data_IF_099227976439
#
_entry.id   IF_099227976439
#
_cell.length_a   1.000
_cell.length_b   1.000
_cell.length_c   1.000
_cell.angle_alpha   90.00
_cell.angle_beta   90.00
_cell.angle_gamma   90.00
#
_symmetry.space_group_name_H-M   'P 1'
#
loop_
_entity.id
_entity.type
_entity.pdbx_description
1 polymer ?
#
# COMPACT_ATOMS: atom_id res chain seq x y z
N UNK A 1 -12.70 -52.00 4.70
CA UNK A 1 -11.41 -51.36 3.94
C UNK A 1 -11.74 -49.80 5.41
N UNK A 2 -10.71 -49.79 6.04
CA UNK A 2 -10.46 -48.72 7.01
C UNK A 2 -9.47 -47.68 6.08
N UNK A 3 -10.16 -46.19 5.77
CA UNK A 3 -9.09 -45.32 5.19
C UNK A 3 -8.47 -44.66 6.23
N UNK A 4 -7.54 -44.67 6.72
CA UNK A 4 -7.08 -43.47 8.00
C UNK A 4 -7.18 -42.44 7.45
N UNK A 5 -7.64 -41.06 7.30
CA UNK A 5 -6.73 -39.68 6.65
C UNK A 5 -5.72 -39.17 7.68
N UNK A 6 -4.74 -39.66 7.14
CA UNK A 6 -3.47 -39.18 7.15
C UNK A 6 -3.68 -37.62 7.68
N UNK A 7 -3.48 -37.17 8.41
CA UNK A 7 -3.10 -35.66 8.88
C UNK A 7 -1.52 -35.09 8.56
N UNK A 8 -1.84 -34.77 7.24
CA UNK A 8 -0.58 -34.26 6.69
C UNK A 8 -0.44 -32.95 7.21
N UNK A 9 1.05 -33.28 7.99
CA UNK A 9 1.16 -31.99 9.06
C UNK A 9 2.27 -31.05 8.34
N UNK A 10 1.33 -29.93 7.67
CA UNK A 10 1.75 -29.07 6.62
C UNK A 10 2.48 -28.09 7.94
N UNK A 11 4.03 -27.97 6.86
CA UNK A 11 5.40 -27.15 7.13
C UNK A 11 4.69 -25.88 7.36
N UNK A 12 5.40 -24.95 8.13
CA UNK A 12 5.20 -23.79 8.43
C UNK A 12 4.53 -22.88 7.49
N UNK A 13 3.03 -22.74 7.04
CA UNK A 13 2.57 -21.73 5.72
C UNK A 13 2.88 -20.48 6.40
N UNK A 14 3.64 -19.96 5.59
CA UNK A 14 3.80 -18.43 5.25
C UNK A 14 2.51 -17.69 5.77
N UNK A 15 2.65 -16.85 6.29
CA UNK A 15 1.29 -15.86 6.99
C UNK A 15 0.51 -15.71 5.14
N UNK A 16 0.96 -15.53 4.12
CA UNK A 16 0.38 -15.37 2.85
C UNK A 16 0.08 -16.69 2.45
N UNK A 17 0.54 -17.93 2.58
CA UNK A 17 0.17 -19.29 1.77
C UNK A 17 -1.47 -19.50 3.22
N UNK A 18 -1.01 -18.87 4.77
CA UNK A 18 -1.97 -19.21 5.27
C UNK A 18 -3.77 -18.20 5.14
N UNK A 19 -3.25 -17.62 4.73
CA UNK A 19 -4.18 -16.22 4.35
C UNK A 19 -5.04 -16.94 3.44
N UNK A 20 -4.14 -17.29 2.28
CA UNK A 20 -4.58 -17.39 0.90
C UNK A 20 -5.79 -19.03 0.98
N UNK A 21 -4.89 -20.22 2.06
CA UNK A 21 -5.58 -21.36 2.08
C UNK A 21 -7.22 -21.08 3.17
N UNK A 22 -6.81 -19.93 3.72
CA UNK A 22 -8.10 -19.29 4.72
C UNK A 22 -9.16 -18.75 3.95
N UNK A 23 -9.11 -17.99 2.95
CA UNK A 23 -9.40 -17.42 1.79
C UNK A 23 -10.38 -18.30 1.16
N UNK A 24 -9.78 -19.31 0.25
CA UNK A 24 -10.27 -20.36 -0.54
C UNK A 24 -10.85 -21.33 0.46
N UNK A 25 -10.92 -21.41 2.04
CA UNK A 25 -11.87 -22.32 2.52
C UNK A 25 -13.46 -21.23 3.10
N UNK A 26 -13.10 -20.27 3.32
CA UNK A 26 -14.20 -19.26 3.15
C UNK A 26 -15.34 -19.40 1.81
N UNK A 27 -14.44 -19.60 0.73
CA UNK A 27 -14.94 -19.37 -0.80
C UNK A 27 -15.89 -20.75 -0.92
N UNK A 28 -15.24 -21.79 -0.71
CA UNK A 28 -15.41 -23.35 -0.50
C UNK A 28 -16.60 -23.08 -0.09
N UNK A 29 -16.71 -22.63 1.23
CA UNK A 29 -18.21 -22.52 2.09
C UNK A 29 -19.29 -21.62 1.57
N UNK A 30 -19.16 -20.73 0.93
CA UNK A 30 -19.76 -20.08 0.15
C UNK A 30 -20.56 -20.64 -0.79
N UNK A 31 -19.71 -21.86 -1.73
CA UNK A 31 -20.52 -22.49 -3.12
C UNK A 31 -21.02 -23.27 -2.51
N UNK A 32 -21.10 -23.67 -1.23
CA UNK A 32 -21.72 -25.50 -0.82
C UNK A 32 -23.02 -24.89 -0.48
N UNK A 33 -23.57 -23.56 -0.35
CA UNK A 33 -25.20 -23.25 -0.13
C UNK A 33 -25.63 -22.41 -1.58
N UNK A 34 -24.83 -22.62 -2.94
CA UNK A 34 -25.26 -21.86 -4.08
C UNK A 34 -25.43 -23.29 -4.64
N UNK A 35 -24.63 -24.24 -4.52
CA UNK A 35 -24.40 -25.64 -5.30
C UNK A 35 -24.85 -26.50 -4.79
N UNK A 36 -25.62 -27.20 -3.93
CA UNK A 36 -26.10 -28.11 -3.37
C UNK A 36 -25.64 -29.06 -4.23
N UNK A 37 -25.32 -30.57 -3.73
CA UNK A 37 -24.78 -32.02 -4.29
C UNK A 37 -26.91 -32.46 -5.22
N UNK A 38 -26.53 -32.37 -6.55
CA UNK A 38 -27.47 -32.45 -7.28
C UNK A 38 -28.20 -33.95 -6.70
N UNK A 39 -29.56 -34.05 -5.99
CA UNK A 39 -30.10 -35.08 -5.93
C UNK A 39 -31.26 -35.61 -6.55
N UNK A 40 -31.39 -36.76 -7.37
CA UNK A 40 -32.21 -37.30 -8.40
C UNK A 40 -33.44 -37.59 -7.49
N UNK A 41 -34.52 -37.39 -8.16
CA UNK A 41 -35.46 -36.33 -8.69
C UNK A 41 -35.03 -34.88 -8.58
N UNK A 42 -34.80 -33.57 -8.98
CA UNK A 42 -34.29 -32.74 -8.54
C UNK A 42 -35.69 -31.91 -7.75
N UNK A 43 -35.55 -31.33 -6.35
CA UNK A 43 -36.49 -31.28 -6.25
C UNK A 43 -36.41 -29.47 -6.30
N UNK A 44 -38.13 -29.21 -7.07
CA UNK A 44 -38.39 -27.72 -7.70
C UNK A 44 -38.20 -26.95 -6.31
N UNK A 45 -36.83 -25.87 -6.15
CA UNK A 45 -36.65 -25.03 -5.17
C UNK A 45 -37.33 -23.99 -5.08
N UNK A 46 -38.06 -23.43 -5.45
CA UNK A 46 -38.60 -21.64 -5.35
C UNK A 46 -39.69 -21.81 -4.55
N UNK A 47 -38.10 -21.47 -3.54
CA UNK A 47 -38.89 -20.54 -2.14
C UNK A 47 -38.57 -19.50 -1.87
N UNK A 48 -38.89 -18.59 -1.77
CA UNK A 48 -38.48 -16.84 -2.12
C UNK A 48 -37.70 -16.47 -0.33
N UNK A 49 -38.82 -16.94 0.43
CA UNK A 49 -38.05 -16.95 1.90
C UNK A 49 -36.65 -17.62 2.44
N UNK A 50 -36.53 -18.67 1.23
CA UNK A 50 -35.50 -19.34 1.57
C UNK A 50 -33.94 -18.76 1.37
N UNK A 51 -34.68 -18.66 -0.19
CA UNK A 51 -33.68 -17.25 -1.31
C UNK A 51 -33.23 -16.31 -0.80
N UNK A 52 -34.38 -15.52 0.49
CA UNK A 52 -33.63 -14.29 1.67
C UNK A 52 -32.75 -14.88 2.70
N UNK A 53 -33.19 -15.61 2.73
CA UNK A 53 -32.10 -16.58 4.22
C UNK A 53 -31.02 -16.92 3.56
N UNK A 54 -30.68 -17.72 2.85
CA UNK A 54 -29.57 -18.01 1.83
C UNK A 54 -28.83 -17.11 1.69
N UNK A 55 -29.14 -15.88 0.64
CA UNK A 55 -28.47 -14.70 0.51
C UNK A 55 -27.94 -13.63 1.70
N UNK A 56 -28.66 -13.56 2.50
CA UNK A 56 -28.36 -13.37 3.59
C UNK A 56 -27.35 -14.51 4.40
N UNK A 57 -27.57 -15.37 4.73
CA UNK A 57 -26.32 -16.23 4.93
C UNK A 57 -25.15 -16.48 3.82
N UNK A 58 -25.17 -16.08 2.68
CA UNK A 58 -23.46 -16.17 1.66
C UNK A 58 -23.42 -14.81 2.06
N UNK A 59 -24.09 -14.06 2.21
CA UNK A 59 -23.30 -12.38 2.37
C UNK A 59 -22.70 -12.19 3.64
N UNK A 60 -22.58 -13.19 4.64
CA UNK A 60 -22.08 -13.10 6.01
C UNK A 60 -20.97 -14.07 5.75
N UNK A 61 -21.26 -14.90 4.99
CA UNK A 61 -19.90 -15.99 4.66
C UNK A 61 -19.18 -15.17 3.70
N UNK A 62 -19.34 -14.20 3.32
CA UNK A 62 -18.51 -13.47 2.20
C UNK A 62 -18.16 -12.47 2.53
N UNK A 63 -18.41 -12.02 3.71
CA UNK A 63 -17.31 -10.96 4.51
C UNK A 63 -15.87 -11.81 5.48
N UNK A 64 -16.31 -13.04 5.89
CA UNK A 64 -15.14 -13.80 5.99
C UNK A 64 -13.72 -13.98 4.92
N UNK A 65 -14.57 -14.38 3.61
CA UNK A 65 -13.51 -14.41 2.54
C UNK A 65 -13.10 -12.78 2.52
N UNK A 66 -13.82 -11.78 2.36
CA UNK A 66 -13.23 -10.55 2.30
C UNK A 66 -12.47 -9.74 3.33
N UNK A 67 -12.35 -10.62 4.46
CA UNK A 67 -11.04 -10.32 5.63
C UNK A 67 -10.37 -11.13 4.77
N UNK A 68 -9.87 -12.44 4.81
CA UNK A 68 -8.59 -12.58 4.33
C UNK A 68 -7.96 -12.29 3.27
N UNK A 69 -8.84 -11.78 2.27
CA UNK A 69 -8.53 -11.05 0.92
C UNK A 69 -7.60 -9.67 1.61
N UNK A 70 -8.24 -9.01 1.97
CA UNK A 70 -7.27 -8.03 2.91
C UNK A 70 -6.50 -7.93 3.55
N UNK A 71 -6.18 -9.17 4.24
CA UNK A 71 -5.08 -9.79 4.70
C UNK A 71 -3.70 -9.90 3.84
N UNK A 72 -4.33 -10.65 2.50
CA UNK A 72 -2.91 -10.93 1.70
C UNK A 72 -2.75 -9.60 0.98
N UNK A 73 -3.54 -8.57 0.93
CA UNK A 73 -3.67 -7.12 0.59
C UNK A 73 -2.67 -6.79 0.85
N UNK A 74 -2.64 -6.58 2.70
CA UNK A 74 -1.63 -5.50 3.55
C UNK A 74 -0.34 -6.65 3.49
N UNK A 75 -0.40 -7.61 3.75
CA UNK A 75 0.79 -8.33 3.29
C UNK A 75 1.56 -8.05 1.96
N UNK A 76 0.91 -8.25 0.41
CA UNK A 76 1.68 -7.84 -0.39
C UNK A 76 1.88 -6.11 -0.41
N UNK A 77 1.44 -5.41 0.18
CA UNK A 77 1.59 -3.96 0.44
C UNK A 77 3.02 -3.33 0.96
N UNK A 78 2.89 -4.57 2.30
CA UNK A 78 3.81 -4.07 3.47
C UNK A 78 4.99 -4.87 2.83
N UNK A 79 4.75 -6.20 2.09
CA UNK A 79 5.85 -6.31 1.36
C UNK A 79 6.52 -5.51 0.40
N UNK A 80 5.92 -4.80 -0.35
CA UNK A 80 6.20 -3.77 -1.41
C UNK A 80 7.80 -2.92 -0.48
N UNK A 81 6.66 -2.46 0.65
CA UNK A 81 7.19 -1.12 1.33
C UNK A 81 8.47 -1.71 1.94
N UNK A 82 8.24 -2.95 2.52
CA UNK A 82 9.79 -3.67 3.04
C UNK A 82 10.56 -4.11 2.29
N UNK A 83 10.18 -4.40 1.21
CA UNK A 83 11.22 -4.44 -0.21
C UNK A 83 11.88 -2.79 -0.21
N UNK A 84 10.47 -1.93 -0.12
CA UNK A 84 11.34 -0.45 -0.32
C UNK A 84 12.17 0.10 0.82
N UNK A 85 12.10 -0.43 1.79
CA UNK A 85 12.26 -0.28 3.47
C UNK A 85 14.39 -1.04 3.53
N UNK A 86 14.26 -2.46 2.87
CA UNK A 86 14.96 -3.51 2.98
C UNK A 86 16.15 -3.27 2.05
N UNK A 87 16.11 -2.34 0.98
CA UNK A 87 17.34 -1.78 0.55
C UNK A 87 18.32 -1.43 1.23
N UNK A 88 17.81 -1.32 2.50
CA UNK A 88 19.32 -1.12 3.28
C UNK A 88 20.18 -1.82 3.44
N UNK A 89 19.94 -2.98 3.35
CA UNK A 89 20.89 -4.44 3.63
C UNK A 89 19.86 -5.86 3.30
N UNK A 90 20.74 -6.56 2.23
CA UNK A 90 21.26 -8.22 2.39
C UNK A 90 20.11 -8.77 1.09
N UNK A 91 21.14 -9.51 0.74
CA UNK A 91 21.38 -10.38 -0.98
C UNK A 91 20.44 -11.36 -0.47
N UNK A 92 19.60 -11.90 -1.73
CA UNK A 92 19.87 -13.38 -2.40
C UNK A 92 18.01 -13.77 -3.12
N UNK A 93 17.95 -14.30 -4.30
CA UNK A 93 17.48 -15.15 -4.85
C UNK A 93 16.46 -14.24 -5.86
N UNK A 94 17.02 -14.08 -7.13
CA UNK A 94 16.44 -13.95 -8.81
C UNK A 94 15.22 -14.58 -9.32
N UNK A 95 14.62 -13.46 -10.13
CA UNK A 95 14.28 -13.89 -11.30
C UNK A 95 14.96 -12.48 -12.26
N UNK A 96 15.62 -12.15 -13.38
CA UNK A 96 17.11 -11.59 -13.50
C UNK A 96 16.71 -10.54 -14.66
N UNK A 97 14.39 -10.37 -15.00
CA UNK A 97 14.48 -9.63 -16.37
C UNK A 97 13.78 -8.38 -15.89
N UNK A 98 13.54 -7.97 -14.45
CA UNK A 98 13.24 -7.08 -13.95
C UNK A 98 14.00 -6.07 -12.98
N UNK A 99 14.74 -6.31 -12.81
CA UNK A 99 16.17 -6.28 -11.74
C UNK A 99 17.04 -4.70 -12.87
N UNK A 100 17.45 -5.01 -14.09
CA UNK A 100 17.86 -3.76 -14.63
C UNK A 100 17.30 -2.71 -14.93
N UNK A 101 15.96 -2.37 -14.87
CA UNK A 101 15.39 -1.27 -14.77
C UNK A 101 15.41 -0.72 -13.45
N UNK A 102 15.06 -1.61 -12.52
CA UNK A 102 14.72 -1.42 -11.61
C UNK A 102 16.06 -0.48 -10.97
N UNK A 103 17.61 -1.19 -10.57
CA UNK A 103 18.04 -0.32 -10.44
C UNK A 103 18.83 0.66 -11.51
N UNK A 104 18.16 1.13 -12.52
CA UNK A 104 18.49 1.96 -13.36
C UNK A 104 17.77 3.41 -12.57
N UNK A 105 16.30 2.46 -12.76
CA UNK A 105 15.45 4.08 -12.01
C UNK A 105 15.66 4.43 -10.73
N UNK A 106 16.08 3.64 -9.76
CA UNK A 106 16.65 3.77 -8.51
C UNK A 106 18.29 5.10 -8.44
N UNK A 107 19.01 4.45 -9.35
CA UNK A 107 19.98 5.19 -9.79
C UNK A 107 19.68 6.54 -10.36
N UNK A 108 19.03 6.90 -11.50
CA UNK A 108 17.81 7.51 -11.86
C UNK A 108 17.77 8.76 -10.49
N UNK A 109 16.58 8.08 -9.93
CA UNK A 109 15.94 9.09 -8.45
C UNK A 109 16.83 9.42 -7.79
N UNK A 110 18.10 8.48 -7.21
CA UNK A 110 19.47 8.82 -6.48
C UNK A 110 19.99 10.34 -6.71
N UNK A 111 20.37 9.92 -8.62
CA UNK A 111 20.97 11.01 -9.10
C UNK A 111 19.67 12.94 -9.35
N UNK A 112 18.98 12.71 -8.97
CA UNK A 112 17.74 13.79 -9.20
C UNK A 112 17.37 13.98 -7.98
N UNK A 113 17.70 13.51 -6.37
CA UNK A 113 17.78 14.18 -5.47
C UNK A 113 19.09 15.08 -5.28
N UNK A 114 20.19 14.82 -5.78
CA UNK A 114 21.80 15.29 -5.44
C UNK A 114 21.29 16.34 -6.19
N UNK A 115 21.29 16.36 -7.40
CA UNK A 115 20.90 17.91 -8.74
C UNK A 115 19.62 18.61 -7.53
N UNK A 116 18.74 17.84 -6.97
CA UNK A 116 17.80 18.78 -6.42
C UNK A 116 18.49 19.43 -5.06
N UNK A 117 19.13 18.82 -4.32
CA UNK A 117 19.39 19.29 -3.11
C UNK A 117 20.97 20.55 -3.73
N UNK A 118 21.44 19.92 -4.68
CA UNK A 118 22.35 21.26 -5.07
C UNK A 118 21.43 22.59 -5.62
N UNK A 119 20.55 22.09 -6.20
CA UNK A 119 19.87 23.53 -6.43
C UNK A 119 18.96 24.27 -5.54
N UNK A 120 18.42 23.23 -4.26
CA UNK A 120 18.09 23.78 -3.38
C UNK A 120 18.99 24.70 -2.32
N UNK A 121 20.20 24.66 -2.68
CA UNK A 121 21.13 25.03 -1.77
C UNK A 121 21.72 26.29 -2.59
N UNK A 122 21.57 26.61 -3.70
CA UNK A 122 21.87 27.60 -4.60
C UNK A 122 20.67 29.00 -4.47
N UNK A 123 19.37 27.93 -4.81
CA UNK A 123 18.19 29.17 -4.34
C UNK A 123 17.97 29.99 -2.85
N UNK A 124 18.84 28.75 -1.75
CA UNK A 124 19.11 29.70 -0.51
C UNK A 124 19.83 30.43 0.05
N UNK A 125 20.89 30.16 -1.04
CA UNK A 125 22.31 31.06 -1.05
C UNK A 125 21.50 32.67 -2.07
N UNK A 126 20.84 32.68 -2.65
CA UNK A 126 20.41 33.80 -3.69
C UNK A 126 19.45 34.14 -2.60
N UNK A 127 18.79 33.71 -1.93
CA UNK A 127 17.81 34.37 -0.84
C UNK A 127 18.29 34.86 0.00
N UNK A 128 19.57 34.38 0.95
CA UNK A 128 20.04 35.00 1.70
C UNK A 128 20.80 36.45 1.20
N UNK A 129 21.71 36.64 0.04
CA UNK A 129 21.88 37.62 -0.66
C UNK A 129 20.73 38.66 -1.01
N UNK A 130 19.77 38.51 -1.51
CA UNK A 130 18.47 39.36 -1.57
C UNK A 130 17.89 39.56 -0.22
N UNK A 131 18.47 38.97 0.96
CA UNK A 131 17.62 39.16 2.15
C UNK A 131 18.60 40.50 2.67
N UNK A 132 20.04 40.06 2.14
CA UNK A 132 20.72 41.45 3.36
C UNK A 132 20.40 42.90 1.93
N UNK A 133 19.74 42.61 0.41
CA UNK A 133 19.47 44.10 -0.15
C UNK A 133 18.37 44.48 0.20
N UNK A 134 17.42 43.39 0.51
CA UNK A 134 16.34 44.05 1.27
C UNK A 134 16.57 44.99 2.67
N UNK A 135 17.54 44.22 3.47
CA UNK A 135 17.75 45.01 4.72
C UNK A 135 18.26 46.36 4.27
N UNK A 136 19.09 46.67 3.47
CA UNK A 136 19.68 47.51 2.72
C UNK A 136 19.15 48.68 2.23
N UNK A 137 17.89 48.08 1.94
CA UNK A 137 16.81 49.20 1.48
C UNK A 137 15.75 49.44 2.40
N UNK A 138 15.34 48.99 3.54
CA UNK A 138 14.60 49.24 4.42
C UNK A 138 15.11 50.36 5.14
N UNK A 139 16.66 49.89 5.42
CA UNK A 139 17.70 51.21 6.04
C UNK A 139 17.37 52.45 5.05
N UNK A 140 17.46 52.26 3.83
CA UNK A 140 17.78 53.54 3.22
C UNK A 140 16.32 54.29 3.06
N UNK A 141 15.36 53.49 3.29
CA UNK A 141 13.97 54.27 2.88
C UNK A 141 13.40 54.16 4.53
N UNK A 142 13.72 53.96 5.61
CA UNK A 142 14.24 54.72 7.04
C UNK A 142 14.63 55.77 6.99
N UNK A 143 15.55 55.76 6.68
CA UNK A 143 16.27 57.63 6.54
C UNK A 143 15.98 58.21 5.91
N UNK A 144 15.42 57.91 4.58
CA UNK A 144 14.63 59.16 4.20
C UNK A 144 12.97 59.04 4.30
N UNK A 145 12.41 58.37 5.42
CA UNK A 145 11.74 58.43 6.28
C UNK A 145 11.28 59.57 7.23
N UNK A 146 12.75 59.55 7.84
CA UNK A 146 13.13 60.16 9.01
C UNK A 146 13.40 61.94 8.13
N UNK A 147 14.08 61.92 7.16
CA UNK A 147 14.24 63.23 6.46
C UNK A 147 13.09 63.55 5.95
N UNK A 148 11.90 63.05 5.29
CA UNK A 148 10.44 63.17 4.93
C UNK A 148 9.58 63.53 5.79
N UNK A 149 9.79 63.50 7.40
CA UNK A 149 8.95 63.20 8.13
C UNK A 149 10.29 64.21 9.41
N UNK A 150 10.39 65.73 9.55
CA UNK A 150 11.48 66.42 10.13
C UNK A 150 10.10 67.53 11.04
N UNK A 151 9.06 67.57 10.62
CA UNK A 151 8.32 68.19 11.37
C UNK A 151 6.62 67.17 12.12
N UNK A 152 7.10 66.59 13.09
CA UNK A 152 5.77 65.81 13.67
C UNK A 152 6.24 65.85 15.36
N UNK A 153 6.31 66.94 15.90
CA UNK A 153 6.13 67.43 17.02
C UNK A 153 4.50 68.77 17.01
#
# INVERSE_FOLDING_TARGET
>A
MKVEAEQDALTPASPGEKALSEMNAAFASCLEIVCPPIQYPPHCRFNPVRDAADTAEISARLEKFFFYAKQLEQLFLNDTISDFSSTSLDSTGTPVTSRSGKLQHQSDLELEIINLEAELAEKNDLIEKYTDVVRGWEGKFKRLDHRLSPDRE
#
